data_IF_623747619151
#
_entry.id   IF_623747619151
#
_cell.length_a   1.000
_cell.length_b   1.000
_cell.length_c   1.000
_cell.angle_alpha   90.00
_cell.angle_beta   90.00
_cell.angle_gamma   90.00
#
_symmetry.space_group_name_H-M   'P 1'
#
loop_
_entity.id
_entity.type
_entity.pdbx_description
1 polymer ?
#
# COMPACT_ATOMS: atom_id res chain seq x y z
N UNK A 1 -8.38 -15.02 3.75
CA UNK A 1 -8.02 -15.85 3.01
C UNK A 1 -7.59 -17.00 3.57
N UNK A 2 -6.56 -17.22 3.96
CA UNK A 2 -5.81 -18.33 4.71
C UNK A 2 -7.37 -19.79 5.17
N UNK A 3 -8.52 -19.17 5.76
CA UNK A 3 -9.66 -19.95 6.16
C UNK A 3 -10.30 -20.48 4.63
N UNK A 4 -10.03 -19.44 3.57
CA UNK A 4 -10.68 -19.36 2.64
C UNK A 4 -10.28 -20.58 1.35
N UNK A 5 -8.87 -20.59 1.42
CA UNK A 5 -7.98 -21.70 1.09
C UNK A 5 -7.77 -23.44 1.28
N UNK A 6 -7.52 -23.00 2.66
CA UNK A 6 -7.91 -24.34 3.36
C UNK A 6 -9.68 -25.44 3.41
N UNK A 7 -10.14 -24.06 3.29
CA UNK A 7 -11.96 -24.78 3.00
C UNK A 7 -11.74 -25.35 1.48
N UNK A 8 -10.97 -24.71 0.58
CA UNK A 8 -10.91 -25.16 -0.67
C UNK A 8 -12.02 -24.20 -1.63
N UNK A 9 -12.71 -23.11 -0.80
CA UNK A 9 -13.96 -22.47 -1.46
C UNK A 9 -13.32 -21.52 -2.37
N UNK A 10 -12.30 -20.51 -1.93
CA UNK A 10 -11.10 -19.56 -3.15
C UNK A 10 -10.21 -19.99 -2.99
N UNK A 11 -9.06 -20.73 -3.78
CA UNK A 11 -7.61 -21.03 -3.84
C UNK A 11 -7.20 -20.13 -4.47
N UNK A 12 -5.65 -19.50 -3.32
CA UNK A 12 -4.82 -18.50 -3.30
C UNK A 12 -4.84 -18.45 -5.00
N UNK A 13 -4.44 -19.42 -5.60
CA UNK A 13 -4.04 -19.56 -6.70
C UNK A 13 -4.75 -19.09 -8.09
N UNK A 14 -6.10 -18.74 -7.69
CA UNK A 14 -6.92 -18.01 -8.66
C UNK A 14 -6.46 -16.25 -8.96
N UNK A 15 -5.81 -15.91 -7.81
CA UNK A 15 -5.35 -14.95 -8.12
C UNK A 15 -3.95 -14.43 -9.59
N UNK A 16 -3.28 -15.37 -9.58
CA UNK A 16 -2.61 -15.98 -10.60
C UNK A 16 -2.86 -16.15 -11.68
N UNK A 17 -4.16 -17.33 -11.58
CA UNK A 17 -4.59 -18.17 -12.50
C UNK A 17 -5.17 -17.18 -13.72
N UNK A 18 -6.15 -16.09 -13.00
CA UNK A 18 -6.63 -14.90 -13.89
C UNK A 18 -6.58 -13.86 -13.40
N UNK A 19 -5.03 -14.08 -13.41
CA UNK A 19 -4.07 -12.31 -13.83
C UNK A 19 -5.05 -11.44 -14.93
N UNK A 20 -4.60 -11.76 -15.93
CA UNK A 20 -5.00 -11.15 -17.24
C UNK A 20 -6.34 -11.05 -16.72
N UNK A 21 -7.73 -11.63 -16.89
CA UNK A 21 -8.81 -10.92 -16.36
C UNK A 21 -8.91 -9.98 -15.53
N UNK A 22 -8.11 -10.21 -14.45
CA UNK A 22 -8.42 -9.46 -13.07
C UNK A 22 -7.32 -7.77 -13.42
N UNK A 23 -6.46 -8.18 -14.31
CA UNK A 23 -5.60 -7.11 -14.69
C UNK A 23 -6.43 -6.37 -15.85
N UNK A 24 -7.83 -6.76 -16.72
CA UNK A 24 -8.74 -6.30 -17.85
C UNK A 24 -9.76 -5.65 -16.87
N UNK A 25 -10.36 -6.11 -15.88
CA UNK A 25 -11.16 -5.87 -14.77
C UNK A 25 -10.60 -4.99 -13.83
N UNK A 26 -9.62 -4.50 -13.64
CA UNK A 26 -8.94 -3.32 -12.80
C UNK A 26 -9.00 -2.30 -14.06
N UNK A 27 -8.35 -2.51 -15.18
CA UNK A 27 -8.18 -0.73 -16.15
C UNK A 27 -9.71 -0.12 -16.32
N UNK A 28 -10.81 -1.68 -16.50
CA UNK A 28 -12.58 -1.22 -16.59
C UNK A 28 -13.09 -0.42 -15.81
N UNK A 29 -12.68 -0.71 -14.27
CA UNK A 29 -13.38 -0.31 -13.39
C UNK A 29 -12.70 0.96 -12.62
N UNK A 30 -11.39 0.97 -13.03
CA UNK A 30 -10.45 2.54 -12.74
C UNK A 30 -10.93 3.02 -13.60
N UNK A 31 -11.16 3.21 -15.01
CA UNK A 31 -12.02 4.17 -15.56
C UNK A 31 -13.86 4.38 -15.30
N UNK A 32 -14.27 3.42 -14.79
CA UNK A 32 -15.46 3.76 -14.18
C UNK A 32 -16.11 4.56 -13.39
N UNK A 33 -15.13 3.95 -12.44
CA UNK A 33 -14.78 5.03 -10.92
C UNK A 33 -14.30 6.16 -11.33
N UNK A 34 -13.59 6.82 -11.81
CA UNK A 34 -13.04 7.66 -12.67
C UNK A 34 -14.48 8.85 -13.03
N UNK A 35 -15.20 8.03 -13.98
CA UNK A 35 -16.11 8.88 -14.20
C UNK A 35 -17.19 8.80 -13.34
N UNK A 36 -16.95 8.12 -12.83
CA UNK A 36 -18.77 8.10 -11.09
C UNK A 36 -18.06 8.89 -10.56
N UNK A 37 -16.65 9.18 -10.36
CA UNK A 37 -16.20 10.44 -9.43
C UNK A 37 -16.17 11.62 -9.63
N UNK A 38 -15.92 11.82 -10.95
CA UNK A 38 -16.35 13.29 -11.47
C UNK A 38 -17.21 13.48 -11.90
N UNK A 39 -18.56 13.09 -12.53
CA UNK A 39 -19.55 12.78 -12.33
C UNK A 39 -20.67 13.34 -11.33
N UNK A 40 -20.36 13.00 -10.08
CA UNK A 40 -20.66 12.58 -8.77
C UNK A 40 -20.41 13.85 -8.32
N UNK A 41 -19.29 14.06 -8.16
CA UNK A 41 -18.97 15.78 -7.50
C UNK A 41 -19.74 16.75 -8.59
N UNK A 42 -19.81 16.91 -9.69
CA UNK A 42 -20.73 17.76 -10.32
C UNK A 42 -22.33 17.59 -10.09
N UNK A 43 -22.50 16.78 -9.70
CA UNK A 43 -24.12 16.86 -9.50
C UNK A 43 -24.52 17.00 -8.00
N UNK A 44 -23.34 16.73 -7.29
CA UNK A 44 -22.94 17.35 -5.92
C UNK A 44 -22.57 18.57 -5.33
N UNK A 45 -22.36 19.28 -6.79
CA UNK A 45 -21.51 20.42 -6.71
C UNK A 45 -20.60 20.64 -5.31
N UNK A 46 -19.85 19.59 -5.17
CA UNK A 46 -18.51 19.38 -3.96
C UNK A 46 -17.55 19.39 -5.02
N UNK A 47 -17.51 20.75 -5.75
CA UNK A 47 -16.08 20.58 -6.79
C UNK A 47 -15.18 21.63 -5.89
N UNK A 48 -13.96 21.35 -6.32
CA UNK A 48 -12.53 21.67 -5.55
C UNK A 48 -11.90 22.08 -6.34
N UNK A 49 -11.05 23.52 -6.60
CA UNK A 49 -10.00 24.08 -7.47
C UNK A 49 -9.96 23.34 -8.74
N UNK A 50 -11.15 23.62 -9.79
CA UNK A 50 -11.50 23.31 -10.77
C UNK A 50 -10.75 24.66 -11.82
N UNK A 51 -10.19 24.18 -13.17
CA UNK A 51 -9.54 24.81 -13.91
C UNK A 51 -10.62 25.15 -14.96
N UNK A 52 -11.68 24.13 -15.23
CA UNK A 52 -12.59 24.95 -16.95
C UNK A 52 -11.88 24.02 -17.67
N UNK A 53 -10.98 23.23 -17.51
CA UNK A 53 -10.45 22.44 -18.79
C UNK A 53 -11.11 20.76 -18.89
N UNK A 54 -12.41 20.18 -19.24
CA UNK A 54 -12.68 18.91 -18.82
C UNK A 54 -11.98 18.04 -19.01
N UNK A 55 -10.96 17.91 -20.18
CA UNK A 55 -9.62 16.86 -19.81
C UNK A 55 -8.83 16.70 -18.26
N UNK A 56 -8.11 18.21 -17.93
CA UNK A 56 -7.40 18.31 -17.24
C UNK A 56 -8.29 17.75 -15.79
N UNK A 57 -9.71 18.60 -15.65
CA UNK A 57 -10.29 18.61 -14.52
C UNK A 57 -10.17 17.03 -14.31
N UNK A 58 -10.85 15.95 -15.24
CA UNK A 58 -11.07 14.55 -15.22
C UNK A 58 -10.01 13.82 -14.69
N UNK A 59 -8.62 14.46 -15.43
CA UNK A 59 -7.35 13.63 -15.18
C UNK A 59 -7.34 13.90 -13.39
N UNK A 60 -7.11 15.50 -13.17
CA UNK A 60 -6.21 15.49 -11.90
C UNK A 60 -7.75 15.28 -10.50
N UNK A 61 -8.68 15.14 -11.04
CA UNK A 61 -10.16 15.09 -10.21
C UNK A 61 -10.84 16.14 -9.94
N UNK A 62 -12.24 16.36 -9.22
CA UNK A 62 -13.27 17.51 -9.17
C UNK A 62 -13.52 17.66 -7.68
N UNK A 63 -13.39 16.78 -7.13
CA UNK A 63 -13.28 16.22 -5.47
C UNK A 63 -12.40 16.48 -4.46
N UNK A 64 -11.86 16.72 -3.76
CA UNK A 64 -10.89 16.60 -2.64
C UNK A 64 -11.00 14.88 -2.39
N UNK A 65 -11.64 14.80 -1.47
CA UNK A 65 -12.09 13.85 -0.82
C UNK A 65 -13.53 13.08 -0.93
N UNK A 66 -13.68 12.68 -1.46
CA UNK A 66 -14.95 11.95 -1.71
C UNK A 66 -15.64 10.99 -0.36
N UNK A 67 -16.36 11.44 -0.38
CA UNK A 67 -17.33 10.25 1.22
C UNK A 67 -17.91 9.41 1.10
N UNK A 68 -18.60 7.94 1.59
CA UNK A 68 -20.07 7.55 1.34
C UNK A 68 -20.27 7.63 2.64
N UNK A 69 -21.33 8.09 2.69
CA UNK A 69 -22.19 8.34 4.00
C UNK A 69 -21.33 9.11 4.93
N UNK A 70 -20.44 9.78 4.58
CA UNK A 70 -19.19 10.42 5.42
C UNK A 70 -18.27 9.70 6.14
N UNK A 71 -18.52 7.98 6.32
CA UNK A 71 -18.01 6.81 6.80
C UNK A 71 -16.47 6.37 6.18
N UNK A 72 -17.05 6.30 4.78
CA UNK A 72 -15.67 5.80 3.84
C UNK A 72 -15.27 6.99 2.96
N UNK A 73 -13.90 6.96 3.59
CA UNK A 73 -13.48 7.63 2.23
C UNK A 73 -12.40 7.15 1.46
N UNK A 74 -12.51 7.47 0.08
CA UNK A 74 -12.76 6.86 -1.11
C UNK A 74 -11.14 6.62 -1.62
N UNK A 75 -10.03 8.19 -1.42
CA UNK A 75 -9.50 8.08 -1.31
C UNK A 75 -8.10 7.28 -0.83
N UNK A 76 -8.71 7.48 0.69
CA UNK A 76 -7.62 6.36 1.74
C UNK A 76 -8.04 4.64 1.32
N UNK A 77 -9.33 4.39 0.81
CA UNK A 77 -9.71 3.19 0.90
C UNK A 77 -8.89 2.70 -0.67
N UNK A 78 -9.21 3.57 -1.71
CA UNK A 78 -8.05 3.49 -2.35
C UNK A 78 -6.37 3.17 -2.83
N UNK A 79 -5.93 4.20 -1.72
CA UNK A 79 -4.59 4.43 -1.97
C UNK A 79 -3.70 3.02 -0.59
N UNK A 80 -4.73 2.68 0.56
CA UNK A 80 -3.90 2.08 1.34
C UNK A 80 -4.61 0.35 1.15
N UNK A 81 -5.98 0.01 0.64
CA UNK A 81 -6.58 -1.42 0.81
C UNK A 81 -6.67 -1.70 -0.47
N UNK A 82 -6.91 -1.49 -1.35
CA UNK A 82 -7.06 -2.07 -2.55
C UNK A 82 -5.13 -2.74 -2.85
N UNK A 83 -4.24 -1.63 -3.66
CA UNK A 83 -3.09 -2.32 -4.36
C UNK A 83 -2.05 -3.06 -3.20
N UNK A 84 -2.16 -2.61 -2.15
CA UNK A 84 -1.12 -3.74 -1.28
C UNK A 84 -1.42 -5.06 -0.92
N UNK A 85 -2.64 -4.93 -0.38
CA UNK A 85 -3.10 -6.35 0.03
C UNK A 85 -3.34 -7.32 -1.47
N UNK A 86 -3.69 -6.46 -3.09
CA UNK A 86 -3.50 -7.43 -3.88
C UNK A 86 -2.27 -7.87 -4.80
N UNK A 87 -1.36 -6.57 -4.26
CA UNK A 87 0.04 -7.20 -4.04
C UNK A 87 0.67 -8.19 -3.34
N UNK A 88 -0.06 -8.51 -2.19
CA UNK A 88 0.59 -9.36 -1.27
C UNK A 88 -0.06 -10.66 -1.46
N UNK A 89 -1.23 -10.34 -1.70
CA UNK A 89 -2.23 -11.48 -2.24
C UNK A 89 -1.64 -12.30 -3.67
N UNK A 90 -1.37 -11.69 -4.71
CA UNK A 90 -0.50 -12.04 -5.69
C UNK A 90 1.14 -13.61 -5.24
N UNK A 91 1.87 -12.53 -4.59
CA UNK A 91 3.02 -13.26 -3.53
C UNK A 91 2.61 -14.61 -3.29
N UNK A 92 1.05 -14.58 -2.04
CA UNK A 92 0.87 -15.75 -1.23
C UNK A 92 0.26 -16.90 -2.62
N UNK A 93 -0.20 -16.00 -3.57
CA UNK A 93 -0.67 -17.09 -4.26
C UNK A 93 0.77 -17.60 -5.28
N UNK A 94 2.02 -16.95 -5.48
CA UNK A 94 3.11 -17.87 -5.86
C UNK A 94 3.43 -18.13 -5.06
N UNK A 95 3.74 -18.55 -3.96
CA UNK A 95 4.08 -19.35 -2.89
C UNK A 95 2.67 -20.91 -3.13
N UNK A 96 1.77 -20.45 -3.19
CA UNK A 96 1.01 -21.57 -2.43
C UNK A 96 1.07 -22.26 -4.20
N UNK A 97 1.20 -21.78 -5.19
CA UNK A 97 1.03 -22.72 -7.22
C UNK A 97 2.70 -23.48 -6.60
N UNK A 98 3.71 -22.93 -6.36
CA UNK A 98 4.68 -23.09 -6.33
C UNK A 98 4.99 -24.52 -5.36
N UNK A 99 4.20 -24.24 -4.29
CA UNK A 99 3.82 -25.45 -3.27
C UNK A 99 3.66 -26.42 -4.24
N UNK A 100 2.18 -26.36 -4.22
CA UNK A 100 1.58 -27.30 -5.38
C UNK A 100 2.17 -28.32 -6.26
N UNK A 101 2.69 -27.27 -6.85
CA UNK A 101 3.88 -28.32 -8.59
C UNK A 101 5.11 -28.47 -8.00
N UNK A 102 5.82 -27.98 -7.49
CA UNK A 102 7.08 -28.45 -6.26
C UNK A 102 7.12 -29.05 -5.15
N UNK A 103 6.31 -29.24 -4.42
CA UNK A 103 6.42 -29.83 -3.10
C UNK A 103 6.96 -29.23 -2.16
N UNK A 104 7.33 -27.64 -2.34
CA UNK A 104 8.52 -27.33 -1.74
C UNK A 104 8.07 -25.48 -1.99
N UNK A 105 8.75 -24.69 -1.43
CA UNK A 105 8.56 -23.24 -1.83
C UNK A 105 10.16 -22.62 -1.73
N UNK A 106 10.50 -21.69 -3.11
CA UNK A 106 11.82 -21.46 -2.96
C UNK A 106 11.74 -20.05 -2.11
N UNK A 107 12.99 -20.32 -1.15
CA UNK A 107 13.86 -18.71 -0.63
C UNK A 107 13.27 -17.37 -1.23
N UNK A 108 13.50 -17.35 -2.41
CA UNK A 108 13.17 -16.22 -3.48
C UNK A 108 11.92 -16.22 -3.53
N UNK A 109 11.11 -16.72 -3.61
CA UNK A 109 9.40 -16.62 -3.34
C UNK A 109 9.16 -16.22 -2.08
N UNK A 110 9.77 -17.03 -1.01
CA UNK A 110 9.76 -16.10 0.45
C UNK A 110 10.03 -15.11 0.94
N UNK A 111 11.41 -14.51 0.21
CA UNK A 111 11.51 -13.19 -0.03
C UNK A 111 10.74 -12.06 -0.27
N UNK A 112 10.08 -12.42 -1.66
CA UNK A 112 8.95 -11.62 -1.66
C UNK A 112 7.53 -11.67 -1.44
N UNK A 113 7.21 -12.76 -0.47
CA UNK A 113 6.22 -13.12 0.32
C UNK A 113 6.36 -12.31 1.85
N UNK A 114 7.46 -12.15 2.01
CA UNK A 114 8.25 -11.60 3.14
C UNK A 114 8.02 -9.79 3.43
N UNK A 115 8.87 -9.50 1.66
CA UNK A 115 8.75 -8.03 1.60
C UNK A 115 7.31 -7.41 1.30
N UNK A 116 6.31 -7.52 0.86
CA UNK A 116 4.68 -7.51 0.54
C UNK A 116 4.12 -7.60 1.66
N UNK A 117 4.58 -8.65 2.92
CA UNK A 117 4.30 -9.09 3.73
C UNK A 117 4.10 -7.83 4.89
N UNK A 118 5.50 -7.13 5.17
CA UNK A 118 6.01 -6.21 6.17
C UNK A 118 5.52 -4.48 5.95
N UNK A 119 6.03 -4.79 3.97
CA UNK A 119 5.29 -3.60 3.64
C UNK A 119 3.42 -3.08 3.56
N UNK A 120 2.50 -3.74 3.18
CA UNK A 120 1.20 -4.08 2.98
C UNK A 120 0.74 -3.71 5.12
N UNK A 121 1.59 -4.71 5.77
CA UNK A 121 1.28 -4.41 7.15
C UNK A 121 1.72 -3.00 7.67
N UNK A 122 2.85 -2.17 7.13
CA UNK A 122 3.12 -0.92 7.54
C UNK A 122 2.08 -0.27 6.94
N UNK A 123 2.16 -0.11 5.73
CA UNK A 123 0.51 0.64 5.50
C UNK A 123 -0.98 0.46 6.57
N UNK A 124 -0.96 -0.64 6.80
CA UNK A 124 -2.08 -0.88 7.84
C UNK A 124 -1.89 -0.62 8.95
N UNK A 125 -0.61 -0.65 9.63
CA UNK A 125 -0.24 -0.36 11.07
C UNK A 125 0.10 1.27 10.84
N UNK A 126 0.42 2.42 9.86
CA UNK A 126 0.87 3.26 9.96
C UNK A 126 -0.51 4.73 9.40
N UNK A 127 -1.16 3.69 9.05
CA UNK A 127 -2.83 4.16 8.13
C UNK A 127 -2.91 5.66 8.59
N UNK A 128 -2.71 6.49 10.05
CA UNK A 128 -3.56 7.40 10.77
C UNK A 128 -2.26 8.20 9.87
N UNK A 129 -1.21 8.01 9.64
CA UNK A 129 -0.01 8.89 9.09
C UNK A 129 -0.27 9.48 7.44
N UNK A 130 -0.89 8.49 6.86
CA UNK A 130 -0.84 8.72 5.95
C UNK A 130 -1.71 10.21 4.97
N UNK A 131 -3.02 10.20 6.39
CA UNK A 131 -3.93 11.72 6.38
C UNK A 131 -3.09 12.73 5.76
N UNK A 132 -1.54 12.81 6.39
CA UNK A 132 -0.85 13.85 6.21
C UNK A 132 -0.08 13.69 4.71
N UNK A 133 0.28 12.82 3.94
CA UNK A 133 0.45 13.11 2.82
C UNK A 133 0.63 13.65 1.78
N UNK A 134 0.96 14.28 1.11
CA UNK A 134 0.41 15.37 -0.25
C UNK A 134 -0.40 14.79 -0.79
N UNK A 135 -0.81 13.14 -1.44
CA UNK A 135 -1.98 12.70 -1.97
C UNK A 135 -2.92 12.66 -1.52
N UNK A 136 -3.27 12.57 -0.28
CA UNK A 136 -4.53 12.65 0.55
C UNK A 136 -4.67 14.45 0.94
N UNK A 137 -3.87 15.23 1.28
CA UNK A 137 -4.16 16.26 1.86
C UNK A 137 -4.11 17.81 0.56
N UNK A 138 -3.55 17.73 -0.55
CA UNK A 138 -3.69 18.25 -1.54
C UNK A 138 -4.47 17.88 -2.67
N UNK A 139 -3.78 16.67 -3.42
CA UNK A 139 -4.19 15.90 -4.68
C UNK A 139 -5.93 16.19 -4.26
N UNK A 140 -6.71 15.73 -5.74
CA UNK A 140 -8.09 15.56 -5.36
C UNK A 140 -8.00 14.03 -6.07
N UNK A 141 -9.34 13.85 -5.79
CA UNK A 141 -9.40 12.31 -6.57
C UNK A 141 -9.64 12.39 -7.77
N UNK A 142 -9.13 11.96 -8.92
CA UNK A 142 -9.02 12.03 -10.59
C UNK A 142 -9.04 10.75 -10.82
N UNK A 143 -8.89 10.54 -12.18
CA UNK A 143 -8.47 9.92 -12.80
C UNK A 143 -7.06 8.77 -12.65
N UNK A 144 -6.54 9.87 -12.44
CA UNK A 144 -4.59 9.72 -11.70
C UNK A 144 -4.56 8.74 -11.07
N UNK A 145 -5.11 9.36 -9.75
CA UNK A 145 -4.88 8.57 -8.59
C UNK A 145 -6.13 7.44 -8.55
N UNK A 146 -7.26 7.52 -9.24
CA UNK A 146 -7.82 6.17 -8.83
C UNK A 146 -7.52 5.17 -9.94
N UNK A 147 -7.11 5.35 -11.15
CA UNK A 147 -6.75 4.37 -11.86
C UNK A 147 -5.37 4.02 -11.52
N UNK A 148 -4.60 4.68 -11.12
CA UNK A 148 -3.06 4.44 -10.45
C UNK A 148 -3.60 3.26 -9.34
N UNK A 149 -4.29 3.00 -8.52
CA UNK A 149 -4.36 2.98 -7.31
C UNK A 149 -5.03 1.42 -7.68
N UNK A 150 -5.82 1.50 -8.63
CA UNK A 150 -6.83 0.30 -8.59
C UNK A 150 -5.78 -0.95 -9.90
N UNK A 151 -5.54 0.00 -10.58
CA UNK A 151 -4.71 -0.79 -11.98
C UNK A 151 -3.07 -0.39 -12.16
N UNK A 152 -2.27 0.46 -11.84
CA UNK A 152 -1.41 1.04 -11.76
C UNK A 152 -0.58 -0.09 -10.46
N UNK A 153 -0.26 0.39 -9.43
CA UNK A 153 0.23 -0.21 -8.45
C UNK A 153 0.07 -1.79 -8.49
N UNK A 154 -0.77 -2.32 -8.05
CA UNK A 154 -0.76 -3.70 -8.06
C UNK A 154 -0.47 -4.74 -9.31
N UNK A 155 -1.03 -4.21 -10.52
CA UNK A 155 -0.29 -4.73 -11.38
C UNK A 155 1.21 -4.56 -12.05
N UNK A 156 1.58 -3.25 -11.48
CA UNK A 156 3.20 -3.15 -11.90
C UNK A 156 3.91 -3.51 -11.09
N UNK A 157 3.94 -3.60 -9.49
CA UNK A 157 4.89 -4.04 -8.96
C UNK A 157 4.68 -5.02 -8.58
N UNK A 158 4.30 -5.80 -9.06
CA UNK A 158 3.62 -7.77 -9.05
C UNK A 158 4.55 -8.00 -10.04
N UNK A 159 5.61 -7.56 -10.68
CA UNK A 159 6.31 -8.22 -11.68
C UNK A 159 7.11 -9.07 -11.75
N UNK A 160 7.87 -9.34 -10.25
CA UNK A 160 9.01 -9.88 -9.62
C UNK A 160 8.01 -11.07 -9.61
N UNK A 161 6.91 -10.88 -9.15
CA UNK A 161 6.20 -11.88 -8.27
C UNK A 161 5.76 -12.66 -9.69
N UNK A 162 5.56 -12.30 -10.69
CA UNK A 162 4.80 -12.84 -12.07
C UNK A 162 6.26 -13.93 -12.78
N UNK A 163 7.16 -12.89 -12.65
CA UNK A 163 8.89 -13.74 -13.09
C UNK A 163 8.91 -15.12 -11.79
N UNK A 164 8.79 -14.73 -11.13
CA UNK A 164 9.17 -16.05 -10.10
C UNK A 164 7.83 -17.08 -10.10
N UNK A 165 6.83 -16.71 -10.69
CA UNK A 165 5.24 -17.78 -10.83
C UNK A 165 5.65 -18.44 -11.91
N UNK A 166 6.04 -17.60 -13.39
CA UNK A 166 6.24 -18.16 -14.96
C UNK A 166 7.47 -19.08 -15.21
N UNK A 167 8.70 -19.02 -13.90
CA UNK A 167 9.85 -19.60 -14.37
C UNK A 167 10.30 -20.89 -13.61
N UNK A 168 10.88 -21.79 -14.15
CA UNK A 168 11.30 -23.21 -13.03
C UNK A 168 12.39 -22.53 -11.90
N UNK A 169 11.95 -23.03 -11.06
CA UNK A 169 13.01 -22.83 -9.93
C UNK A 169 14.66 -22.43 -10.24
N UNK A 170 15.08 -23.47 -10.76
CA UNK A 170 16.31 -23.63 -11.40
C UNK A 170 16.75 -22.47 -12.29
N UNK A 171 16.33 -21.88 -12.78
CA UNK A 171 16.38 -20.32 -13.20
C UNK A 171 16.53 -18.99 -12.81
N UNK A 172 16.29 -18.97 -11.50
CA UNK A 172 16.34 -18.15 -10.63
C UNK A 172 16.99 -18.61 -9.05
N UNK A 173 16.86 -20.04 -8.95
CA UNK A 173 17.66 -20.12 -7.71
C UNK A 173 19.38 -19.34 -7.76
N UNK A 174 19.34 -18.77 -6.60
CA UNK A 174 20.59 -17.91 -6.11
C UNK A 174 21.74 -18.71 -4.65
N UNK A 175 22.39 -18.23 -4.54
CA UNK A 175 23.20 -18.57 -3.41
C UNK A 175 22.44 -18.31 -2.67
N UNK A 176 22.24 -19.22 -1.22
CA UNK A 176 21.62 -19.38 -0.22
C UNK A 176 21.90 -18.26 1.17
N UNK A 177 23.50 -18.49 1.07
CA UNK A 177 24.28 -17.27 2.10
C UNK A 177 24.22 -16.01 1.18
N UNK A 178 23.93 -15.15 0.03
CA UNK A 178 23.94 -14.58 -0.13
C UNK A 178 22.40 -13.88 -0.12
N UNK A 179 21.64 -14.70 -0.64
CA UNK A 179 19.98 -14.32 -0.54
C UNK A 179 19.85 -14.05 1.28
N UNK A 180 20.47 -14.91 2.19
CA UNK A 180 20.37 -14.66 3.28
C UNK A 180 20.76 -13.35 4.03
N UNK A 181 21.96 -12.82 3.55
CA UNK A 181 22.33 -12.00 3.73
C UNK A 181 21.19 -10.58 3.38
N UNK A 182 20.46 -10.70 2.16
CA UNK A 182 19.39 -9.79 1.75
C UNK A 182 18.51 -9.86 2.42
N UNK A 183 18.00 -10.92 2.65
CA UNK A 183 17.02 -10.79 3.90
C UNK A 183 17.30 -9.97 4.98
N UNK A 184 18.53 -10.38 5.66
CA UNK A 184 18.81 -9.63 6.78
C UNK A 184 19.15 -8.27 6.61
N UNK A 185 19.12 -7.47 5.67
CA UNK A 185 19.59 -6.31 4.91
C UNK A 185 18.79 -5.89 4.95
N UNK A 186 17.48 -6.44 4.08
CA UNK A 186 15.96 -5.61 3.94
C UNK A 186 15.32 -5.64 5.55
N UNK A 187 15.10 -6.27 6.23
CA UNK A 187 14.70 -6.77 7.91
C UNK A 187 15.47 -5.51 8.56
N UNK A 188 16.23 -4.75 8.01
CA UNK A 188 17.31 -4.17 9.02
C UNK A 188 16.58 -2.61 8.45
N UNK A 189 16.89 -2.32 7.29
CA UNK A 189 16.16 -1.24 6.58
C UNK A 189 15.06 -0.91 6.63
N UNK A 190 14.28 -1.98 6.64
CA UNK A 190 12.56 -1.65 7.21
C UNK A 190 12.78 -1.56 8.54
N UNK A 191 13.69 -1.80 9.55
CA UNK A 191 13.36 -1.51 10.79
C UNK A 191 13.91 0.25 10.83
N UNK A 192 15.01 0.22 10.23
CA UNK A 192 15.81 1.56 10.12
C UNK A 192 14.09 2.97 10.19
N UNK A 193 13.58 2.44 8.77
CA UNK A 193 12.82 3.20 7.67
C UNK A 193 10.98 3.30 8.84
N UNK A 194 10.88 1.77 9.51
CA UNK A 194 9.74 2.34 10.46
C UNK A 194 10.15 2.72 11.89
N UNK A 195 11.20 2.66 11.95
CA UNK A 195 11.02 3.40 13.03
C UNK A 195 11.76 4.84 13.44
N UNK A 196 12.62 5.13 12.04
CA UNK A 196 12.95 6.77 12.29
C UNK A 196 11.71 7.44 11.64
N UNK A 197 10.72 6.98 10.84
CA UNK A 197 9.59 7.41 10.60
C UNK A 197 7.75 7.54 11.19
N UNK A 198 8.29 6.37 12.33
CA UNK A 198 7.66 6.35 14.11
C UNK A 198 8.21 7.76 14.46
N UNK A 199 9.34 8.14 14.78
CA UNK A 199 9.95 8.79 15.71
C UNK A 199 9.65 10.16 14.86
N UNK A 200 10.12 10.71 13.44
CA UNK A 200 9.28 11.67 13.16
C UNK A 200 8.12 12.72 13.76
N UNK A 201 7.11 10.84 13.05
CA UNK A 201 5.97 11.53 12.83
C UNK A 201 4.86 11.88 14.57
N UNK A 202 5.69 11.00 15.51
CA UNK A 202 5.52 10.51 16.91
C UNK A 202 5.73 11.98 17.73
N UNK A 203 6.73 12.81 17.00
CA UNK A 203 7.72 14.07 17.90
C UNK A 203 6.80 15.43 17.13
N UNK A 204 6.10 15.02 15.66
CA UNK A 204 5.73 16.13 15.07
C UNK A 204 3.71 16.57 15.78
N UNK A 205 3.00 15.06 16.39
CA UNK A 205 2.34 15.05 16.92
C UNK A 205 2.47 15.31 18.07
N UNK A 206 3.42 15.23 19.08
CA UNK A 206 3.39 15.53 20.16
C UNK A 206 3.62 17.22 20.26
N UNK A 207 4.20 17.73 19.58
CA UNK A 207 4.68 19.10 19.58
C UNK A 207 2.91 19.77 19.38
N UNK A 208 1.99 19.57 18.23
CA UNK A 208 0.72 19.59 18.08
C UNK A 208 -0.18 19.36 18.80
N UNK A 209 0.04 18.51 20.27
CA UNK A 209 -0.53 17.90 21.54
C UNK A 209 -1.75 16.95 20.84
N UNK A 210 -1.52 16.67 19.82
CA UNK A 210 -2.55 15.45 18.88
C UNK A 210 -1.91 13.98 18.67
N UNK A 211 -0.98 13.82 19.87
CA UNK A 211 -0.07 12.36 19.64
C UNK A 211 -1.52 11.60 20.19
N UNK A 212 -2.04 10.13 19.66
CA UNK A 212 -2.37 9.10 19.35
C UNK A 212 -1.24 7.41 19.10
N UNK A 213 -1.20 7.11 20.12
CA UNK A 213 -1.05 5.92 20.01
C UNK A 213 -1.85 4.63 19.62
N UNK A 214 -1.79 4.33 18.64
CA UNK A 214 -2.51 3.16 17.94
C UNK A 214 -2.09 1.84 18.14
N UNK A 215 -2.39 0.93 19.00
CA UNK A 215 -2.38 -0.56 19.43
C UNK A 215 -2.30 -1.63 17.64
N UNK A 216 -1.70 -1.49 16.94
CA UNK A 216 -1.57 -2.21 15.79
C UNK A 216 -0.65 -3.18 15.71
N UNK A 217 -0.30 -4.13 15.70
CA UNK A 217 0.59 -5.04 15.26
C UNK A 217 1.25 -5.36 14.40
N UNK A 218 2.94 -5.42 13.87
CA UNK A 218 3.89 -5.14 14.95
C UNK A 218 4.38 -3.38 15.43
N UNK A 219 4.14 -2.95 16.63
CA UNK A 219 4.77 -1.51 16.48
C UNK A 219 6.42 -2.05 17.15
N UNK A 220 7.38 -0.91 16.05
CA UNK A 220 8.83 -1.83 17.19
C UNK A 220 8.81 -0.38 18.09
N UNK A 221 9.83 -0.78 19.23
CA UNK A 221 10.16 -0.15 20.51
C UNK A 221 10.75 0.76 19.92
N UNK A 222 10.75 2.71 20.69
CA UNK A 222 11.76 3.27 20.13
C UNK A 222 11.34 4.47 19.41
N UNK A 223 9.79 4.21 18.85
CA UNK A 223 9.41 5.19 18.20
C UNK A 223 8.92 6.49 18.66
N UNK A 224 8.97 6.61 20.26
CA UNK A 224 8.63 7.61 21.02
C UNK A 224 10.16 8.38 21.85
N UNK A 225 10.43 9.39 21.61
CA UNK A 225 11.36 10.49 22.54
C UNK A 225 10.61 10.60 23.37
N UNK A 226 11.09 9.91 24.59
CA UNK A 226 10.69 10.39 26.06
C UNK A 226 11.69 11.51 26.54
N UNK A 227 11.79 12.82 25.72
CA UNK A 227 12.32 13.67 26.94
C UNK A 227 12.59 15.14 25.96
N UNK A 228 11.31 15.92 25.70
CA UNK A 228 11.33 17.10 24.70
C UNK A 228 11.16 17.96 25.12
N UNK A 229 11.82 18.40 26.24
CA UNK A 229 11.47 19.59 27.06
C UNK A 229 13.04 20.38 27.07
N UNK A 230 14.08 19.94 26.90
CA UNK A 230 15.27 20.28 26.57
C UNK A 230 15.15 20.77 25.28
N UNK A 231 15.04 20.06 24.26
CA UNK A 231 14.86 20.00 22.47
C UNK A 231 14.28 21.10 21.68
N UNK A 232 13.14 21.46 22.93
CA UNK A 232 12.30 22.62 22.10
C UNK A 232 12.30 24.01 22.43
N UNK A 233 13.23 24.01 24.20
CA UNK A 233 13.91 25.21 24.30
C UNK A 233 14.88 25.35 23.31
N UNK A 234 15.67 24.53 22.72
CA UNK A 234 16.88 24.84 21.90
C UNK A 234 16.19 25.41 20.67
N UNK A 235 15.19 24.99 19.86
CA UNK A 235 14.13 25.47 18.53
C UNK A 235 13.89 26.20 18.47
N UNK A 236 13.01 26.86 19.74
CA UNK A 236 12.22 28.27 20.14
C UNK A 236 13.13 29.37 20.32
N UNK A 237 14.73 28.64 21.04
CA UNK A 237 15.67 30.14 21.13
C UNK A 237 16.57 30.68 19.83
N UNK A 238 16.55 29.47 18.80
CA UNK A 238 17.24 29.56 17.75
C UNK A 238 16.45 30.20 16.60
N UNK A 239 15.22 30.04 16.52
CA UNK A 239 14.06 30.97 16.05
C UNK A 239 13.75 32.24 16.42
#
# INVERSE_FOLDING_TARGET
>A
MAILHGTGQFPVNTFLDEFGPLMSVAIISGFLASFYAYFCAFARGAQHRITGYPIYDFFMGAELNPRLFGILDFQMFYEIRIPWFILFGLSCAAAACQYEQYGYVSSEVLFLVMAHFIYANACAKGEHLIVTTWDMYQEKLGFLLIFWNMAGVPMSYCHCTLYLANHDPSTYVWNDYALSVIFMAYLFVYWVWDTANGQKNSFRMMERGTFMKRKTFPQLPWQEVINLRPLIRRLVIES
#
